data_IF_730052930650
#
_entry.id   IF_730052930650
#
_cell.length_a   1.000
_cell.length_b   1.000
_cell.length_c   1.000
_cell.angle_alpha   90.00
_cell.angle_beta   90.00
_cell.angle_gamma   90.00
#
_symmetry.space_group_name_H-M   'P 1'
#
loop_
_entity.id
_entity.type
_entity.pdbx_description
1 polymer ?
#
# COMPACT_ATOMS: atom_id res chain seq x y z
N UNK A 1 38.59 46.12 -3.03
CA UNK A 1 37.66 44.35 -3.11
C UNK A 1 38.34 43.20 -2.40
N UNK A 2 37.94 42.88 -1.22
CA UNK A 2 39.33 42.51 -0.37
C UNK A 2 38.84 40.68 -0.86
N UNK A 3 39.73 40.22 -1.08
CA UNK A 3 39.74 38.67 -1.42
C UNK A 3 39.25 37.85 -0.12
N UNK A 4 39.47 38.63 1.20
CA UNK A 4 39.15 37.67 2.09
C UNK A 4 37.81 38.06 2.90
N UNK A 5 37.03 38.46 1.78
CA UNK A 5 35.27 39.06 2.04
C UNK A 5 34.82 38.02 0.65
N UNK A 6 35.20 37.45 0.26
CA UNK A 6 35.04 36.20 -1.15
C UNK A 6 35.74 34.63 -0.32
N UNK A 7 36.27 34.76 1.00
CA UNK A 7 36.40 33.45 1.73
C UNK A 7 35.39 33.07 2.45
N UNK A 8 34.43 32.36 1.82
CA UNK A 8 33.37 31.97 2.20
C UNK A 8 33.48 31.37 3.94
N UNK A 9 33.65 31.38 4.87
CA UNK A 9 34.15 31.55 6.14
C UNK A 9 33.26 29.73 6.63
N UNK A 10 34.52 29.24 6.37
CA UNK A 10 34.43 27.68 6.69
C UNK A 10 33.14 27.28 7.76
N UNK A 11 33.10 27.88 8.95
CA UNK A 11 31.84 27.65 9.94
C UNK A 11 31.05 28.23 9.16
N UNK A 12 30.21 29.53 9.05
CA UNK A 12 29.63 29.59 8.39
C UNK A 12 29.08 28.97 7.08
N UNK A 13 29.40 28.32 6.12
CA UNK A 13 29.04 26.95 5.34
C UNK A 13 28.42 25.63 5.98
N UNK A 14 29.13 25.10 7.26
CA UNK A 14 28.87 23.98 7.79
C UNK A 14 27.57 24.26 8.72
N UNK A 15 27.02 25.58 9.21
CA UNK A 15 26.45 25.70 9.79
C UNK A 15 25.06 26.29 8.96
N UNK A 16 25.21 26.61 7.58
CA UNK A 16 23.94 26.75 6.28
C UNK A 16 23.95 24.93 6.37
N UNK A 17 24.60 24.17 6.30
CA UNK A 17 24.59 23.37 5.79
C UNK A 17 24.07 22.25 6.78
N UNK A 18 23.92 22.53 8.04
CA UNK A 18 23.61 22.04 8.79
C UNK A 18 21.95 22.45 8.93
N UNK A 19 21.46 23.78 8.96
CA UNK A 19 20.15 24.46 8.72
C UNK A 19 19.65 23.47 7.55
N UNK A 20 20.45 23.60 6.44
CA UNK A 20 19.59 23.06 5.30
C UNK A 20 19.80 21.45 5.16
N UNK A 21 20.25 21.06 6.34
CA UNK A 21 19.79 19.37 6.51
C UNK A 21 18.88 18.58 6.46
N UNK A 22 18.50 18.30 5.36
CA UNK A 22 17.02 17.86 4.72
C UNK A 22 16.52 16.69 6.07
N UNK A 23 15.67 16.89 6.93
CA UNK A 23 15.30 15.98 8.24
C UNK A 23 14.38 15.10 7.12
N UNK A 24 14.96 14.04 6.82
CA UNK A 24 14.74 12.53 6.40
C UNK A 24 13.39 12.33 7.21
N UNK A 25 12.16 12.39 7.25
CA UNK A 25 11.07 12.53 8.08
C UNK A 25 10.96 10.58 7.95
N UNK A 26 11.67 9.98 8.63
CA UNK A 26 11.47 8.07 8.13
C UNK A 26 10.17 8.31 8.35
N UNK A 27 9.22 8.01 6.88
CA UNK A 27 7.98 7.54 7.37
C UNK A 27 7.83 6.15 7.34
N UNK A 28 7.12 5.53 8.68
CA UNK A 28 6.51 4.04 8.90
C UNK A 28 5.96 3.83 7.68
N UNK A 29 7.13 3.04 7.02
CA UNK A 29 6.25 2.46 5.42
C UNK A 29 5.40 0.86 6.33
N UNK A 30 5.53 0.36 7.13
CA UNK A 30 5.18 -0.89 8.32
C UNK A 30 3.71 -0.35 7.84
N UNK A 31 3.03 0.19 8.21
CA UNK A 31 1.15 -0.03 8.06
C UNK A 31 1.04 0.01 6.64
N UNK A 32 1.35 0.76 5.61
CA UNK A 32 0.51 0.83 4.31
C UNK A 32 1.49 -1.07 3.58
N UNK A 33 2.41 -1.27 4.29
CA UNK A 33 3.15 -2.75 3.45
C UNK A 33 2.19 -3.91 4.20
N UNK A 34 1.74 -3.89 5.19
CA UNK A 34 0.58 -4.39 6.16
C UNK A 34 -0.91 -4.46 5.48
N UNK A 35 -1.56 -2.97 5.07
CA UNK A 35 -2.88 -3.08 4.09
C UNK A 35 -2.59 -4.19 3.28
N UNK A 36 -1.30 -3.36 2.69
CA UNK A 36 -1.47 -4.41 1.13
C UNK A 36 -1.12 -6.01 1.13
N UNK A 37 -0.62 -6.19 2.37
CA UNK A 37 -0.42 -8.04 2.50
C UNK A 37 -1.68 -8.44 2.69
N UNK A 38 -2.59 -7.85 3.90
CA UNK A 38 -3.94 -7.99 3.97
C UNK A 38 -4.93 -8.28 2.89
N UNK A 39 -4.95 -7.07 1.96
CA UNK A 39 -5.61 -7.52 1.04
C UNK A 39 -5.57 -8.54 -0.03
N UNK A 40 -4.20 -8.75 -0.56
CA UNK A 40 -3.51 -9.93 -1.17
C UNK A 40 -4.02 -11.29 -0.19
N UNK A 41 -3.91 -11.44 0.41
CA UNK A 41 -4.44 -12.67 1.44
C UNK A 41 -5.85 -12.66 1.11
N UNK A 42 -6.55 -11.31 1.27
CA UNK A 42 -7.89 -11.64 1.09
C UNK A 42 -8.12 -12.44 -0.44
N UNK A 43 -7.66 -11.49 -1.33
CA UNK A 43 -8.23 -11.99 -2.36
C UNK A 43 -7.41 -13.28 -2.79
N UNK A 44 -6.57 -14.07 -2.32
CA UNK A 44 -6.18 -15.03 -2.52
C UNK A 44 -7.10 -16.26 -1.75
N UNK A 45 -7.54 -15.89 -1.01
CA UNK A 45 -8.64 -16.50 -0.14
C UNK A 45 -9.79 -17.20 -0.80
N UNK A 46 -10.10 -15.73 -1.70
CA UNK A 46 -11.51 -15.82 -2.12
C UNK A 46 -10.88 -16.53 -3.62
N UNK A 47 -10.15 -16.52 -4.10
CA UNK A 47 -9.76 -17.07 -5.30
C UNK A 47 -9.83 -18.85 -4.83
N UNK A 48 -9.02 -18.89 -3.86
CA UNK A 48 -8.53 -20.80 -3.59
C UNK A 48 -9.93 -21.15 -3.18
N UNK A 49 -11.28 -20.52 -2.87
CA UNK A 49 -12.95 -20.72 -2.57
C UNK A 49 -13.43 -21.26 -3.85
N UNK A 50 -12.92 -20.21 -4.68
CA UNK A 50 -13.92 -19.67 -5.96
C UNK A 50 -12.83 -21.59 -7.23
N UNK A 51 -11.51 -21.43 -7.24
CA UNK A 51 -11.58 -22.83 -7.54
C UNK A 51 -11.92 -23.79 -7.01
N UNK A 52 -11.89 -23.89 -6.10
CA UNK A 52 -11.79 -25.49 -4.91
C UNK A 52 -13.61 -25.91 -4.96
N UNK A 53 -14.31 -24.64 -4.97
CA UNK A 53 -15.48 -24.63 -5.09
C UNK A 53 -16.31 -26.34 -6.01
N UNK A 54 -17.29 -26.83 -5.03
CA UNK A 54 -17.90 -27.62 -6.66
C UNK A 54 -18.81 -26.66 -7.44
N UNK A 55 -19.15 -27.11 -8.60
CA UNK A 55 -19.84 -26.75 -9.56
C UNK A 55 -21.22 -26.04 -8.85
N UNK A 56 -22.08 -24.95 -8.57
CA UNK A 56 -23.52 -24.72 -8.59
C UNK A 56 -24.17 -25.40 -9.22
N UNK A 57 -24.56 -26.59 -8.91
CA UNK A 57 -25.91 -27.39 -10.05
C UNK A 57 -27.40 -26.73 -9.39
N UNK A 58 -27.27 -25.57 -10.59
CA UNK A 58 -29.00 -25.22 -10.43
C UNK A 58 -29.86 -26.57 -10.98
N UNK A 59 -30.63 -27.04 -9.93
CA UNK A 59 -31.69 -28.32 -10.71
C UNK A 59 -32.91 -27.39 -10.84
N UNK A 60 -33.06 -27.44 -12.44
CA UNK A 60 -34.88 -27.22 -12.54
C UNK A 60 -35.73 -27.45 -11.82
N UNK A 61 -36.36 -27.04 -11.21
CA UNK A 61 -37.45 -27.58 -10.45
C UNK A 61 -38.66 -27.88 -11.38
N UNK A 62 -39.23 -28.99 -11.22
CA UNK A 62 -40.62 -28.93 -12.29
C UNK A 62 -41.66 -28.71 -11.68
N UNK A 63 -42.47 -28.07 -12.47
CA UNK A 63 -43.59 -26.86 -12.16
C UNK A 63 -44.76 -28.05 -11.85
N UNK A 64 -44.56 -29.79 -11.37
CA UNK A 64 -45.70 -30.29 -11.21
C UNK A 64 -45.57 -30.20 -9.54
N UNK A 65 -44.45 -29.67 -8.93
CA UNK A 65 -44.60 -29.77 -7.87
C UNK A 65 -45.13 -28.56 -6.94
N UNK A 66 -45.08 -27.22 -7.70
CA UNK A 66 -45.51 -25.92 -7.49
C UNK A 66 -46.85 -25.98 -7.10
N UNK A 67 -47.63 -27.00 -6.99
CA UNK A 67 -49.16 -26.84 -7.14
C UNK A 67 -50.16 -25.61 -8.34
N UNK A 68 -49.78 -25.85 -9.82
CA UNK A 68 -50.61 -25.02 -10.67
C UNK A 68 -52.24 -26.02 -10.02
N UNK A 69 -53.22 -24.77 -10.53
CA UNK A 69 -54.66 -25.30 -9.83
C UNK A 69 -55.13 -26.47 -10.66
#
# INVERSE_FOLDING_TARGET
MDPSDSALDPVAVAYVRALLRPKTRIQKMAPVLAAAAFAAFCALSFATVMVLAPPAVTQHLPDDRLGGP
#
